data_IF_979730312556
#
_entry.id   IF_979730312556
#
_cell.length_a   1.000
_cell.length_b   1.000
_cell.length_c   1.000
_cell.angle_alpha   90.00
_cell.angle_beta   90.00
_cell.angle_gamma   90.00
#
_symmetry.space_group_name_H-M   'P 1'
#
loop_
_entity.id
_entity.type
_entity.pdbx_description
1 polymer ?
#
# COMPACT_ATOMS: atom_id res chain seq x y z
N UNK A 1 -17.53 -13.11 -8.50
CA UNK A 1 -17.44 -12.77 -7.16
C UNK A 1 -16.19 -12.91 -7.35
N UNK A 2 -15.52 -11.51 -6.80
CA UNK A 2 -13.96 -11.77 -6.70
C UNK A 2 -13.99 -10.98 -5.56
N UNK A 3 -14.06 -11.95 -4.40
CA UNK A 3 -13.27 -11.06 -3.35
C UNK A 3 -12.29 -10.24 -3.29
N UNK A 4 -12.13 -9.23 -3.09
CA UNK A 4 -10.36 -8.69 -3.46
C UNK A 4 -10.02 -7.84 -4.44
N UNK A 5 -11.29 -7.71 -5.08
CA UNK A 5 -10.95 -6.77 -6.57
C UNK A 5 -10.47 -5.44 -6.24
N UNK A 6 -9.44 -5.11 -6.08
CA UNK A 6 -8.87 -3.48 -6.44
C UNK A 6 -9.62 -2.99 -7.18
N UNK A 7 -9.94 -1.60 -7.30
CA UNK A 7 -10.47 -0.95 -8.79
C UNK A 7 -9.23 -0.05 -8.65
N UNK A 8 -8.36 0.30 -7.56
CA UNK A 8 -7.36 1.05 -7.58
C UNK A 8 -6.36 0.40 -6.73
N UNK A 9 -5.17 0.17 -7.67
CA UNK A 9 -3.61 0.12 -6.62
C UNK A 9 -3.65 1.33 -5.85
N UNK A 10 -3.41 2.03 -6.11
CA UNK A 10 -2.86 2.88 -5.16
C UNK A 10 -3.98 3.60 -3.77
N UNK A 11 -5.24 3.14 -4.00
CA UNK A 11 -5.92 3.61 -3.16
C UNK A 11 -5.89 1.97 -1.81
N UNK A 12 -5.64 1.27 -2.42
CA UNK A 12 -5.85 0.23 -1.64
C UNK A 12 -4.05 0.09 -0.62
N UNK A 13 -3.27 0.70 -1.53
CA UNK A 13 -1.84 0.71 -0.99
C UNK A 13 -1.75 1.84 0.18
N UNK A 14 -2.28 2.94 -0.18
CA UNK A 14 -2.65 4.14 0.72
C UNK A 14 -3.56 3.20 1.83
N UNK A 15 -4.72 2.68 1.70
CA UNK A 15 -5.14 2.02 2.96
C UNK A 15 -4.72 1.49 3.61
N UNK A 16 -3.74 0.32 3.14
CA UNK A 16 -2.63 -0.30 3.62
C UNK A 16 -2.16 0.53 4.37
N UNK A 17 -1.34 1.31 4.38
CA UNK A 17 -0.21 1.89 4.69
C UNK A 17 -0.98 2.56 5.86
N UNK A 18 -2.47 3.29 6.19
CA UNK A 18 -2.73 3.67 7.15
C UNK A 18 -3.28 2.87 8.06
N UNK A 19 -3.78 1.76 8.18
CA UNK A 19 -3.66 0.66 8.53
C UNK A 19 -2.71 0.52 9.67
N UNK A 20 -1.28 0.13 8.61
CA UNK A 20 0.31 0.27 9.47
C UNK A 20 0.37 0.92 10.32
N UNK A 21 -0.30 2.50 10.03
CA UNK A 21 0.19 3.40 10.94
C UNK A 21 -0.24 3.46 11.94
N UNK A 22 -1.85 3.37 12.24
CA UNK A 22 -2.58 3.23 13.08
C UNK A 22 -2.47 2.27 13.61
N UNK A 23 -2.07 1.19 13.98
CA UNK A 23 -1.93 0.06 14.75
C UNK A 23 -0.94 0.03 16.08
N UNK A 24 -1.79 -0.15 17.27
CA UNK A 24 -1.41 0.45 18.44
C UNK A 24 0.18 -0.92 18.83
N UNK A 25 0.37 -2.15 17.82
CA UNK A 25 1.07 -2.97 17.96
C UNK A 25 2.38 -3.05 17.26
N UNK A 26 2.42 -1.83 16.49
CA UNK A 26 3.68 -1.45 15.75
C UNK A 26 4.24 -0.14 16.18
N UNK A 27 5.29 -0.32 17.35
CA UNK A 27 5.97 0.81 17.84
C UNK A 27 6.51 1.83 16.88
N UNK A 28 6.61 1.83 15.94
CA UNK A 28 7.37 2.77 14.78
C UNK A 28 6.95 2.91 13.36
N UNK A 29 6.05 3.36 13.35
CA UNK A 29 5.18 3.76 12.11
C UNK A 29 5.08 4.63 11.27
N UNK A 30 6.83 5.89 11.81
CA UNK A 30 6.53 6.96 11.36
C UNK A 30 7.22 7.47 9.74
N UNK A 31 7.82 6.03 9.34
CA UNK A 31 8.66 6.07 7.96
C UNK A 31 7.78 4.49 7.07
N UNK A 32 6.25 4.64 7.25
CA UNK A 32 5.89 3.38 6.31
C UNK A 32 5.92 4.44 4.78
N UNK A 33 5.90 3.79 3.61
CA UNK A 33 6.38 3.75 2.43
C UNK A 33 5.29 2.64 1.69
N UNK A 34 4.80 3.00 0.88
CA UNK A 34 4.29 1.97 0.05
C UNK A 34 4.33 2.15 -1.40
N UNK A 35 4.74 0.76 -2.44
CA UNK A 35 4.88 0.88 -3.29
C UNK A 35 4.22 0.08 -4.43
N UNK A 36 3.95 0.50 -5.51
CA UNK A 36 3.17 -0.77 -6.84
C UNK A 36 4.36 -1.16 -7.32
N UNK A 37 3.80 -2.38 -7.77
CA UNK A 37 4.95 -3.01 -9.05
C UNK A 37 4.62 -3.22 -10.20
N UNK A 38 5.63 -2.50 -11.17
CA UNK A 38 4.76 -2.30 -12.71
C UNK A 38 5.56 -3.55 -13.41
N UNK A 39 4.45 -4.34 -13.68
CA UNK A 39 4.58 -6.05 -14.36
C UNK A 39 5.18 -5.96 -15.52
N UNK A 40 5.10 -4.50 -16.23
CA UNK A 40 5.09 -4.46 -17.72
C UNK A 40 6.81 -3.61 -17.70
N UNK A 41 7.02 -2.75 -17.28
CA UNK A 41 8.18 -2.30 -16.94
C UNK A 41 9.66 -2.49 -15.69
N UNK A 42 8.70 -3.55 -15.10
CA UNK A 42 9.95 -3.60 -13.58
C UNK A 42 10.30 -2.94 -12.86
N UNK A 43 9.47 -1.91 -12.95
CA UNK A 43 9.76 -0.76 -11.92
C UNK A 43 8.74 -0.31 -10.61
N UNK A 44 9.62 -0.10 -9.85
CA UNK A 44 8.59 0.29 -8.35
C UNK A 44 8.21 1.79 -8.41
N UNK A 45 7.00 1.70 -8.64
CA UNK A 45 6.39 3.48 -8.38
C UNK A 45 5.85 3.62 -6.94
N UNK A 46 6.66 4.84 -6.26
CA UNK A 46 6.34 4.64 -5.10
C UNK A 46 4.93 5.39 -4.86
N UNK A 47 3.58 4.81 -3.89
CA UNK A 47 2.56 5.75 -3.58
C UNK A 47 2.73 6.83 -2.65
N UNK A 48 1.78 8.07 -2.56
CA UNK A 48 1.88 9.07 -1.57
C UNK A 48 0.65 9.23 -1.47
#
# INVERSE_FOLDING_TARGET
FALESFDDLDDDVRRSMDRIRSSPFLPATGDVRGFVYDVETGLLREVT
#
